data_IF_436042394295
#
_entry.id   IF_436042394295
#
_cell.length_a   1.000
_cell.length_b   1.000
_cell.length_c   1.000
_cell.angle_alpha   90.00
_cell.angle_beta   90.00
_cell.angle_gamma   90.00
#
_symmetry.space_group_name_H-M   'P 1'
#
loop_
_entity.id
_entity.type
_entity.pdbx_description
1 polymer ?
#
# COMPACT_ATOMS: atom_id res chain seq x y z
N UNK A 1 13.94 -14.88 -24.40
CA UNK A 1 12.20 -14.71 -24.73
C UNK A 1 11.24 -13.87 -24.27
N UNK A 2 10.93 -12.96 -24.43
CA UNK A 2 10.36 -11.82 -23.71
C UNK A 2 8.94 -12.51 -23.50
N UNK A 3 8.22 -12.19 -22.09
CA UNK A 3 6.73 -12.83 -22.09
C UNK A 3 5.85 -11.32 -22.18
N UNK A 4 4.78 -11.23 -23.06
CA UNK A 4 4.08 -9.72 -23.35
C UNK A 4 3.24 -9.91 -21.86
N UNK A 5 3.26 -8.53 -21.16
CA UNK A 5 2.80 -7.69 -20.34
C UNK A 5 1.85 -6.83 -20.14
N UNK A 6 0.63 -7.32 -19.45
CA UNK A 6 -0.58 -6.26 -19.78
C UNK A 6 -0.35 -5.58 -18.02
N UNK A 7 -0.81 -4.57 -18.10
CA UNK A 7 -0.64 -3.15 -17.10
C UNK A 7 -1.36 -2.09 -17.16
N UNK A 8 -1.68 -1.50 -16.15
CA UNK A 8 -2.14 0.26 -16.30
C UNK A 8 -0.48 1.41 -16.51
N UNK A 9 -1.27 1.99 -17.09
CA UNK A 9 -0.28 3.40 -17.16
C UNK A 9 -0.61 4.27 -16.29
N UNK A 10 0.74 4.19 -14.90
CA UNK A 10 0.54 5.16 -14.20
C UNK A 10 1.35 6.60 -13.99
N UNK A 11 1.80 6.85 -15.25
CA UNK A 11 2.87 8.02 -15.69
C UNK A 11 1.59 9.37 -15.50
N UNK A 12 -0.36 9.29 -15.62
CA UNK A 12 -0.76 10.10 -15.36
C UNK A 12 -1.31 10.34 -14.33
N UNK A 13 -1.24 11.56 -14.24
CA UNK A 13 -1.68 11.40 -12.20
C UNK A 13 -3.41 11.07 -12.16
N UNK A 14 -3.14 10.46 -11.11
CA UNK A 14 -4.32 9.68 -10.39
C UNK A 14 -5.69 10.89 -10.48
N UNK A 15 -6.80 10.39 -10.96
CA UNK A 15 -7.92 11.77 -10.84
C UNK A 15 -8.14 11.94 -9.25
N UNK A 16 -8.37 13.38 -8.90
CA UNK A 16 -8.44 13.90 -7.80
C UNK A 16 -7.58 13.17 -6.56
N UNK A 17 -6.19 12.51 -6.77
CA UNK A 17 -4.99 12.25 -5.50
C UNK A 17 -4.29 13.05 -5.41
N UNK A 18 -4.19 13.51 -4.61
CA UNK A 18 -3.00 14.62 -4.05
C UNK A 18 -1.64 14.09 -4.80
N UNK A 19 -0.64 15.05 -4.92
CA UNK A 19 0.43 14.69 -5.53
C UNK A 19 1.77 13.93 -5.09
N UNK A 20 1.15 13.59 -3.43
CA UNK A 20 1.75 12.50 -2.51
C UNK A 20 0.85 12.18 -2.09
N UNK A 21 -0.21 10.82 -3.03
CA UNK A 21 -0.64 10.29 -1.90
C UNK A 21 -0.22 8.57 -2.20
N UNK A 22 0.11 7.96 -0.96
CA UNK A 22 0.16 7.00 -0.87
C UNK A 22 -1.04 6.07 -1.03
N UNK A 23 -1.12 4.79 -2.24
CA UNK A 23 -2.29 4.21 -2.69
C UNK A 23 -2.12 2.31 -2.16
N UNK A 24 -2.34 1.52 -1.98
CA UNK A 24 -2.69 0.23 -1.90
C UNK A 24 -4.18 -0.41 -3.22
N UNK A 25 -4.54 0.54 -3.88
CA UNK A 25 -5.71 0.30 -4.69
C UNK A 25 -4.61 -0.90 -5.98
N UNK A 26 -3.48 -0.26 -6.54
CA UNK A 26 -2.88 -0.95 -7.30
C UNK A 26 -2.64 -2.53 -6.69
N UNK A 27 -2.33 -3.30 -5.70
CA UNK A 27 -1.63 -4.23 -5.13
C UNK A 27 -3.41 -4.82 -4.86
N UNK A 28 -4.45 -4.10 -4.52
CA UNK A 28 -5.43 -4.70 -4.46
C UNK A 28 -6.34 -5.28 -5.94
N UNK A 29 -5.87 -4.59 -6.99
CA UNK A 29 -6.26 -4.87 -8.44
C UNK A 29 -5.83 -5.45 -8.75
N UNK A 30 -4.44 -5.58 -9.20
CA UNK A 30 -3.59 -6.42 -9.44
C UNK A 30 -3.86 -8.05 -8.61
N UNK A 31 -4.03 -8.12 -7.48
CA UNK A 31 -4.41 -9.19 -6.13
C UNK A 31 -5.74 -9.69 -6.90
N UNK A 32 -6.38 -9.17 -7.17
CA UNK A 32 -8.09 -9.31 -7.47
C UNK A 32 -8.15 -9.87 -8.57
N UNK A 33 -7.43 -9.41 -9.92
CA UNK A 33 -7.18 -10.05 -11.21
C UNK A 33 -5.91 -11.19 -11.35
N UNK A 34 -5.55 -11.15 -10.59
CA UNK A 34 -4.22 -12.56 -10.73
C UNK A 34 -4.82 -13.87 -10.45
N UNK A 35 -4.40 -14.32 -11.75
CA UNK A 35 -4.68 -15.77 -11.88
C UNK A 35 -3.51 -16.87 -11.03
N UNK A 36 -2.42 -16.37 -10.39
CA UNK A 36 -1.86 -17.50 -9.48
C UNK A 36 -1.74 -16.26 -7.93
N UNK A 37 -2.61 -16.51 -7.47
CA UNK A 37 -3.14 -15.71 -5.97
C UNK A 37 -2.08 -16.68 -4.93
N UNK A 38 -1.86 -17.70 -5.43
CA UNK A 38 -1.10 -18.43 -4.48
C UNK A 38 0.55 -18.09 -3.61
N UNK A 39 1.20 -17.91 -5.13
CA UNK A 39 2.63 -17.35 -5.93
C UNK A 39 2.12 -15.65 -5.50
N UNK A 40 1.41 -15.05 -5.57
CA UNK A 40 1.45 -13.55 -5.51
C UNK A 40 2.36 -12.71 -4.90
N UNK A 41 2.28 -13.12 -3.73
CA UNK A 41 3.03 -12.52 -2.60
C UNK A 41 4.05 -13.56 -2.06
N UNK A 42 5.47 -12.87 -2.32
CA UNK A 42 6.87 -12.98 -2.41
C UNK A 42 7.25 -13.57 -1.18
N UNK A 43 7.98 -14.37 -0.42
CA UNK A 43 8.57 -14.17 0.74
C UNK A 43 9.00 -12.39 1.59
N UNK A 44 9.02 -11.89 0.51
CA UNK A 44 10.13 -10.28 1.22
C UNK A 44 8.93 -9.66 1.75
N UNK A 45 7.30 -9.77 0.86
CA UNK A 45 6.74 -9.01 1.23
C UNK A 45 6.57 -8.70 2.23
N UNK A 46 6.56 -9.21 3.61
CA UNK A 46 6.50 -8.90 4.84
C UNK A 46 8.00 -7.51 5.06
N UNK A 47 8.47 -8.14 4.69
CA UNK A 47 9.83 -7.23 4.99
C UNK A 47 9.92 -6.04 4.85
N UNK A 48 9.54 -5.76 3.32
CA UNK A 48 8.91 -4.74 2.89
C UNK A 48 7.71 -3.71 3.50
N UNK A 49 6.66 -4.82 3.81
CA UNK A 49 5.39 -3.84 3.95
C UNK A 49 5.55 -3.80 6.03
N UNK A 50 6.57 -4.56 6.68
CA UNK A 50 7.06 -3.80 7.91
C UNK A 50 5.48 -5.19 9.14
N UNK A 51 5.19 -5.98 8.18
CA UNK A 51 4.15 -6.49 8.87
C UNK A 51 3.25 -7.87 8.43
N UNK A 52 2.78 -8.81 8.70
CA UNK A 52 2.19 -9.93 8.33
C UNK A 52 0.61 -9.29 7.86
N UNK A 53 0.14 -8.34 8.76
CA UNK A 53 -0.80 -7.61 8.19
C UNK A 53 -1.81 -6.85 7.06
N UNK A 54 -1.11 -6.53 6.35
CA UNK A 54 -1.24 -6.63 4.83
C UNK A 54 -1.41 -6.96 4.01
N UNK A 55 -0.92 -8.31 3.70
CA UNK A 55 -1.21 -9.57 3.31
C UNK A 55 -2.62 -10.07 4.06
N UNK A 56 -2.70 -10.18 4.77
CA UNK A 56 -3.66 -11.04 5.38
C UNK A 56 -5.38 -9.76 5.08
N UNK A 57 -4.82 -8.81 5.08
CA UNK A 57 -6.30 -8.01 5.12
C UNK A 57 -6.44 -7.61 2.95
N UNK A 58 -5.63 -7.58 2.44
CA UNK A 58 -5.64 -7.85 1.35
C UNK A 58 -6.14 -9.35 0.21
N UNK A 59 -5.87 -10.63 0.98
CA UNK A 59 -6.50 -11.84 1.22
C UNK A 59 -8.24 -12.20 1.36
N UNK A 60 -8.19 -11.52 2.36
CA UNK A 60 -9.71 -11.16 3.34
C UNK A 60 -9.92 -9.96 2.44
N UNK A 61 -9.76 -9.86 1.15
CA UNK A 61 -10.66 -8.57 0.32
C UNK A 61 -11.17 -7.43 1.22
N UNK A 62 -10.69 -6.83 1.81
CA UNK A 62 -10.63 -5.60 2.72
C UNK A 62 -10.13 -4.78 1.69
N UNK A 63 -10.93 -3.37 2.10
CA UNK A 63 -10.96 -2.38 0.86
C UNK A 63 -9.72 -1.28 1.53
N UNK A 64 -8.99 -0.73 0.21
CA UNK A 64 -8.72 0.03 0.50
C UNK A 64 -8.36 1.23 2.43
N UNK A 65 -9.28 2.18 2.34
CA UNK A 65 -9.88 2.65 2.88
C UNK A 65 -10.00 2.01 4.81
N UNK A 66 -10.55 0.77 4.73
CA UNK A 66 -10.13 -0.27 5.81
C UNK A 66 -9.02 -0.46 5.92
N UNK A 67 -8.25 -1.05 4.86
CA UNK A 67 -7.13 -1.13 5.36
C UNK A 67 -6.26 0.19 6.32
N UNK A 68 -6.30 1.26 5.22
CA UNK A 68 -5.47 2.64 5.70
C UNK A 68 -6.47 3.09 7.01
N UNK A 69 -7.52 2.43 7.17
CA UNK A 69 -8.20 3.00 8.81
C UNK A 69 -7.23 2.35 9.53
N UNK A 70 -6.57 1.09 9.47
CA UNK A 70 -6.35 -0.18 10.62
C UNK A 70 -4.84 0.60 11.00
N UNK A 71 -4.30 1.56 9.86
CA UNK A 71 -3.02 2.07 10.36
C UNK A 71 -2.92 3.58 10.91
N UNK A 72 -3.80 4.10 11.21
CA UNK A 72 -4.01 5.42 11.74
C UNK A 72 -3.98 5.99 13.18
N UNK A 73 -4.03 4.55 14.10
CA UNK A 73 -3.73 4.36 15.43
C UNK A 73 -2.19 4.35 15.37
N UNK A 74 -1.16 3.72 14.34
CA UNK A 74 -0.12 3.70 14.44
C UNK A 74 1.01 4.86 14.02
N UNK A 75 -0.05 5.60 12.85
CA UNK A 75 0.56 6.59 12.26
C UNK A 75 0.00 8.05 13.85
N UNK A 76 -1.33 7.88 14.11
CA UNK A 76 -0.79 9.11 15.07
C UNK A 76 0.08 8.73 16.22
N UNK A 77 0.47 7.54 16.96
CA UNK A 77 1.90 6.91 17.68
C UNK A 77 3.12 7.80 17.37
N UNK A 78 3.20 7.73 15.86
CA UNK A 78 4.69 7.84 15.45
C UNK A 78 4.47 9.62 15.41
N UNK A 79 3.75 10.22 14.99
CA UNK A 79 3.50 11.72 14.59
C UNK A 79 3.35 12.28 16.15
N UNK A 80 2.66 11.52 17.33
CA UNK A 80 3.70 12.21 18.05
C UNK A 80 4.78 11.80 18.53
N UNK A 81 5.13 11.20 18.35
CA UNK A 81 6.64 10.62 19.31
C UNK A 81 7.82 11.65 17.92
N UNK A 82 7.54 11.50 16.66
CA UNK A 82 8.08 12.68 15.97
C UNK A 82 8.52 13.78 16.30
N UNK A 83 7.44 14.59 16.55
CA UNK A 83 7.66 15.82 17.15
C UNK A 83 8.63 16.49 18.05
N UNK A 84 8.90 15.19 18.97
CA UNK A 84 10.15 15.51 19.84
C UNK A 84 11.38 16.12 18.74
N UNK A 85 11.79 15.32 17.50
CA UNK A 85 12.51 15.58 16.65
C UNK A 85 12.86 16.14 15.16
N UNK A 86 11.58 16.96 15.06
CA UNK A 86 11.65 17.87 14.12
C UNK A 86 12.14 19.08 13.91
N UNK A 87 13.21 19.45 12.82
CA UNK A 87 14.17 20.49 12.32
C UNK A 87 13.16 21.92 12.11
N UNK A 88 11.88 21.27 11.60
CA UNK A 88 11.53 22.00 10.30
C UNK A 88 10.08 22.12 11.13
N UNK A 89 8.88 23.19 11.02
CA UNK A 89 7.70 22.93 11.36
C UNK A 89 7.04 21.64 10.42
N UNK A 90 5.91 21.63 11.10
CA UNK A 90 5.10 20.09 10.48
C UNK A 90 3.95 20.98 9.23
N UNK A 91 4.33 19.78 8.22
CA UNK A 91 3.23 20.36 7.43
C UNK A 91 1.96 19.27 7.34
#
# INVERSE_FOLDING_TARGET
>A
MGQPCHGLDLRPPAPGEPAQFFTVRYLLDFYQQSTDKPHFFTKYFEQLAGTDSLRAQVVAGRSEASIRASWQPGLARFRARRKLYLLYPEQ
#
